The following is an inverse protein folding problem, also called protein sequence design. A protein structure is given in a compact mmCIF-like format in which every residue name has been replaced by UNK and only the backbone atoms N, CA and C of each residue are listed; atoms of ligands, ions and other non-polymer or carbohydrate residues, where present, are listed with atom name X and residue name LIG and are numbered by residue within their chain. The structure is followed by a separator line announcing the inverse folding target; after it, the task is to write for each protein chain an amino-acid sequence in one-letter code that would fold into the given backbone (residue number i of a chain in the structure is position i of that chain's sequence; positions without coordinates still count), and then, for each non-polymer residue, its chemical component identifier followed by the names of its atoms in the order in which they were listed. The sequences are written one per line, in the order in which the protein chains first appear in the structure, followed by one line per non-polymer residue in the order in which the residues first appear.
data_IF_869700097228
#
_entry.id   IF_869700097228
#
_cell.length_a   1.000
_cell.length_b   1.000
_cell.length_c   1.000
_cell.angle_alpha   90.00
_cell.angle_beta   90.00
_cell.angle_gamma   90.00
#
_symmetry.space_group_name_H-M   'P 1'
#
loop_
_entity.id
_entity.type
_entity.pdbx_description
1 polymer ?
#
# COMPACT_ATOMS: atom_id res chain seq x y z
N UNK A 1 15.59 -12.07 14.87
CA UNK A 1 16.07 -11.23 14.17
C UNK A 1 16.21 -10.08 14.86
N UNK A 2 16.87 -9.57 14.49
CA UNK A 2 17.51 -7.83 15.47
C UNK A 2 16.86 -7.05 14.33
N UNK A 3 15.78 -6.34 15.23
CA UNK A 3 14.83 -5.44 14.67
C UNK A 3 15.89 -4.24 13.51
N UNK A 4 15.68 -4.36 12.32
CA UNK A 4 15.94 -3.60 11.40
C UNK A 4 15.52 -1.72 12.01
N UNK A 5 16.07 -0.72 12.13
CA UNK A 5 15.62 0.66 12.15
C UNK A 5 15.00 1.00 11.31
N UNK A 6 15.23 0.64 10.15
CA UNK A 6 13.68 0.93 8.80
C UNK A 6 14.25 -0.56 7.43
N UNK A 7 13.51 -0.94 6.80
CA UNK A 7 13.39 -2.04 6.20
C UNK A 7 13.52 -1.45 4.86
N UNK A 8 14.62 -2.52 3.70
CA UNK A 8 14.44 -2.10 2.47
C UNK A 8 13.46 -1.92 2.13
N UNK A 9 12.47 -0.79 1.46
CA UNK A 9 11.06 -0.45 0.66
C UNK A 9 11.04 -1.06 -0.53
N UNK A 10 12.28 -1.71 -1.12
CA UNK A 10 12.19 -2.22 -2.49
C UNK A 10 11.77 -3.85 -2.82
N UNK A 11 12.50 -4.54 -1.30
CA UNK A 11 12.53 -5.31 -1.21
C UNK A 11 11.45 -6.04 -0.68
N UNK A 12 10.88 -5.08 0.04
CA UNK A 12 9.21 -5.03 0.97
C UNK A 12 8.25 -5.05 0.18
N UNK A 13 8.13 -4.34 -0.80
CA UNK A 13 7.05 -4.02 -1.78
C UNK A 13 6.84 -4.96 -2.39
N UNK A 14 8.05 -5.69 -3.04
CA UNK A 14 8.39 -6.98 -3.74
C UNK A 14 7.83 -8.01 -3.43
N UNK A 15 8.08 -8.53 -2.00
CA UNK A 15 7.68 -9.71 -1.26
C UNK A 15 6.53 -9.68 -1.04
N UNK A 16 6.18 -8.29 -0.34
CA UNK A 16 4.32 -8.16 -0.61
C UNK A 16 3.31 -8.56 -1.55
N UNK A 17 3.80 -7.88 -2.74
CA UNK A 17 3.46 -8.40 -4.15
C UNK A 17 3.44 -9.64 -4.87
N UNK A 18 4.50 -10.44 -4.43
CA UNK A 18 4.61 -11.76 -4.70
C UNK A 18 3.44 -12.78 -3.80
N UNK A 19 3.53 -12.39 -2.12
CA UNK A 19 2.79 -12.70 -1.24
C UNK A 19 1.45 -12.46 -2.06
N UNK A 20 0.91 -11.41 -2.37
CA UNK A 20 -0.48 -11.14 -2.63
C UNK A 20 -1.05 -12.09 -3.94
N UNK A 21 -0.15 -11.85 -5.00
CA UNK A 21 0.16 -12.77 -6.24
C UNK A 21 -0.24 -14.28 -6.20
N UNK A 22 0.30 -14.62 -5.02
CA UNK A 22 0.08 -16.41 -4.95
C UNK A 22 -0.52 -16.40 -3.85
N UNK A 23 -0.89 -15.64 -2.99
CA UNK A 23 -2.28 -16.40 -1.90
C UNK A 23 -3.61 -15.74 -2.36
N UNK A 24 -3.84 -14.66 -2.54
CA UNK A 24 -5.26 -14.17 -3.08
C UNK A 24 -5.56 -14.88 -3.47
N UNK A 25 -7.05 -15.31 -3.10
CA UNK A 25 -8.29 -16.21 -3.88
C UNK A 25 -9.75 -14.92 -4.22
N UNK A 26 -9.98 -14.64 -5.66
CA UNK A 26 -10.66 -13.89 -5.84
C UNK A 26 -12.04 -14.48 -5.62
N UNK A 27 -12.36 -15.01 -4.50
CA UNK A 27 -14.02 -15.31 -4.04
C UNK A 27 -14.86 -14.42 -3.86
N UNK A 28 -15.97 -14.58 -3.09
CA UNK A 28 -16.50 -13.92 -2.21
C UNK A 28 -16.26 -13.87 -0.96
N UNK A 29 -15.84 -12.92 0.18
CA UNK A 29 -15.74 -12.81 1.06
C UNK A 29 -16.89 -12.39 2.13
N UNK A 30 -17.39 -12.68 3.33
CA UNK A 30 -17.82 -12.46 4.36
C UNK A 30 -17.13 -11.98 5.66
N UNK A 31 -17.32 -11.06 6.09
CA UNK A 31 -16.47 -10.37 7.28
C UNK A 31 -17.22 -10.73 8.41
N UNK A 32 -16.23 -11.30 9.33
CA UNK A 32 -16.70 -11.86 10.91
C UNK A 32 -17.41 -10.37 11.43
N UNK A 33 -18.36 -10.63 12.49
CA UNK A 33 -19.35 -9.51 13.43
C UNK A 33 -18.11 -8.59 13.94
N UNK A 34 -16.80 -8.81 14.55
CA UNK A 34 -15.74 -8.22 15.57
C UNK A 34 -15.42 -7.47 14.30
N UNK A 35 -14.87 -7.93 13.29
CA UNK A 35 -14.22 -6.73 12.42
C UNK A 35 -15.36 -5.27 11.84
N UNK A 36 -16.51 -6.10 11.62
CA UNK A 36 -17.76 -4.84 11.24
C UNK A 36 -17.49 -3.83 12.49
N UNK A 37 -17.54 -4.24 13.50
CA UNK A 37 -18.00 -3.64 14.62
C UNK A 37 -16.68 -2.59 15.29
N UNK A 38 -15.37 -2.88 15.11
CA UNK A 38 -14.44 -2.67 15.03
C UNK A 38 -14.09 -1.40 13.85
N UNK A 39 -14.24 -1.86 12.71
CA UNK A 39 -13.89 -0.58 11.61
C UNK A 39 -15.18 0.52 11.74
N UNK A 40 -16.27 0.25 11.99
CA UNK A 40 -17.42 0.92 12.40
C UNK A 40 -17.18 1.83 13.35
N UNK A 41 -16.11 1.57 14.38
CA UNK A 41 -15.54 2.43 15.41
C UNK A 41 -14.69 3.29 14.87
N UNK A 42 -14.12 2.85 14.06
CA UNK A 42 -12.97 3.41 13.52
C UNK A 42 -13.23 4.76 12.92
N UNK A 43 -14.18 4.36 11.93
CA UNK A 43 -15.13 5.46 11.20
C UNK A 43 -15.39 6.53 12.02
N UNK A 44 -16.60 6.16 13.45
CA UNK A 44 -16.87 6.85 14.67
C UNK A 44 -15.77 7.82 14.72
N UNK A 45 -14.45 7.11 15.47
CA UNK A 45 -13.61 7.83 15.94
C UNK A 45 -12.63 9.09 15.12
N UNK A 46 -12.21 8.53 14.21
CA UNK A 46 -11.46 9.11 13.06
C UNK A 46 -11.84 9.98 12.20
N UNK A 47 -13.24 9.52 11.75
CA UNK A 47 -13.83 9.80 10.70
C UNK A 47 -15.13 10.29 10.85
N UNK A 48 -15.39 10.88 11.98
CA UNK A 48 -16.59 11.08 12.77
C UNK A 48 -17.86 11.41 11.68
N UNK A 49 -17.91 11.67 11.08
CA UNK A 49 -18.80 12.27 9.36
C UNK A 49 -18.82 10.94 8.69
N UNK A 50 -18.27 9.81 8.93
CA UNK A 50 -18.73 8.85 7.76
C UNK A 50 -19.47 7.36 8.69
N UNK A 51 -19.93 6.97 7.31
CA UNK A 51 -20.77 5.39 8.26
C UNK A 51 -20.15 4.75 7.42
N UNK A 52 -20.61 3.65 7.40
CA UNK A 52 -20.42 2.12 6.66
C UNK A 52 -21.21 1.57 7.32
N UNK A 53 -22.05 0.84 6.32
CA UNK A 53 -23.55 -0.23 6.30
C UNK A 53 -23.01 -0.99 5.76
N UNK A 54 -22.44 -2.48 6.59
CA UNK A 54 -22.18 -4.03 6.09
C UNK A 54 -23.47 -4.65 5.28
N UNK A 55 -23.18 -5.15 4.53
CA UNK A 55 -24.07 -6.63 3.87
C UNK A 55 -23.35 -7.60 4.04
N UNK A 56 -23.89 -8.69 3.55
CA UNK A 56 -23.09 -10.43 3.36
C UNK A 56 -21.96 -10.38 2.57
N UNK A 57 -21.76 -9.34 1.34
CA UNK A 57 -20.64 -9.46 0.61
C UNK A 57 -19.51 -8.13 0.07
N UNK A 58 -20.65 -6.83 0.67
CA UNK A 58 -20.32 -5.82 -0.15
C UNK A 58 -20.76 -5.00 1.33
N UNK A 59 -20.07 -3.40 1.25
CA UNK A 59 -19.88 -2.52 2.21
C UNK A 59 -20.53 -1.54 1.56
N UNK A 60 -21.49 -0.49 2.60
CA UNK A 60 -21.66 0.85 1.59
C UNK A 60 -21.01 2.28 2.54
N UNK A 61 -20.33 2.62 2.17
CA UNK A 61 -19.12 3.60 3.17
C UNK A 61 -20.20 5.47 2.46
N UNK A 62 -20.87 5.86 3.52
CA UNK A 62 -21.30 7.08 3.33
C UNK A 62 -20.41 8.26 4.08
N UNK A 63 -19.76 9.06 2.89
CA UNK A 63 -19.20 10.17 2.95
C UNK A 63 -19.55 11.19 4.01
N UNK A 64 -18.72 12.22 4.69
CA UNK A 64 -19.21 13.85 5.23
C UNK A 64 -20.17 14.40 3.99
N UNK A 65 -19.69 14.36 2.96
CA UNK A 65 -20.35 15.48 1.56
C UNK A 65 -22.18 14.03 1.04
N UNK A 66 -22.40 13.03 1.95
CA UNK A 66 -23.11 12.44 1.45
C UNK A 66 -22.99 11.44 0.29
N UNK A 67 -21.92 11.27 -0.19
CA UNK A 67 -21.18 10.48 -1.23
C UNK A 67 -21.27 8.64 -1.02
N UNK A 68 -21.61 8.06 -1.61
CA UNK A 68 -21.50 6.62 -1.61
C UNK A 68 -20.33 6.21 -2.19
N UNK A 69 -19.69 5.05 -1.21
CA UNK A 69 -18.44 3.83 -1.56
C UNK A 69 -18.96 2.91 -1.64
N UNK A 70 -19.56 1.97 -2.77
CA UNK A 70 -19.73 1.10 -2.98
C UNK A 70 -18.50 -0.15 -2.24
N UNK A 71 -18.11 -0.84 -1.60
CA UNK A 71 -16.89 -1.28 -1.26
C UNK A 71 -17.24 -3.14 -1.25
N UNK A 72 -16.95 -3.85 -2.46
CA UNK A 72 -16.57 -5.37 -2.21
C UNK A 72 -15.98 -6.05 -0.84
N UNK A 73 -16.53 -6.69 -0.04
CA UNK A 73 -15.37 -7.07 0.93
C UNK A 73 -14.26 -7.48 0.74
N UNK A 74 -13.95 -8.12 -0.34
CA UNK A 74 -12.30 -8.40 -1.18
C UNK A 74 -11.35 -7.23 -0.60
N UNK A 75 -12.18 -6.22 -0.89
CA UNK A 75 -10.90 -5.19 -0.50
C UNK A 75 -10.68 -4.72 1.01
N UNK A 76 -11.10 -5.11 1.91
CA UNK A 76 -10.72 -5.66 3.11
C UNK A 76 -9.77 -6.67 3.01
N UNK A 77 -9.92 -7.31 2.54
CA UNK A 77 -8.79 -8.49 2.40
C UNK A 77 -7.61 -8.38 1.73
N UNK A 78 -8.09 -7.63 0.58
CA UNK A 78 -6.43 -7.27 -0.09
C UNK A 78 -5.77 -6.45 0.69
N UNK A 79 -6.31 -5.26 1.36
CA UNK A 79 -5.48 -4.65 2.11
C UNK A 79 -4.56 -4.91 3.75
N UNK A 80 -4.70 -6.50 3.99
CA UNK A 80 -3.74 -6.63 4.81
C UNK A 80 -2.53 -7.37 3.79
N UNK A 81 -2.52 -7.76 2.66
CA UNK A 81 -1.34 -7.94 1.96
C UNK A 81 -0.05 -6.33 1.80
N UNK A 82 -0.77 -5.19 1.91
CA UNK A 82 -0.36 -4.06 1.56
C UNK A 82 0.17 -3.28 3.41
N UNK A 83 -0.40 -4.17 4.51
CA UNK A 83 -0.23 -3.35 5.69
C UNK A 83 1.00 -3.03 6.04
N UNK A 84 2.35 -4.24 6.18
CA UNK A 84 3.75 -4.23 6.76
C UNK A 84 3.67 -3.03 5.73
N UNK A 85 4.00 -2.75 4.48
CA UNK A 85 4.44 -2.11 3.39
C UNK A 85 4.13 -0.54 3.64
N UNK A 86 2.65 -0.24 4.17
CA UNK A 86 2.27 1.38 4.62
C UNK A 86 2.99 1.61 5.53
N UNK A 87 3.09 0.16 6.92
CA UNK A 87 3.77 0.89 8.01
C UNK A 87 5.23 1.03 7.82
N UNK A 88 5.71 0.20 6.89
CA UNK A 88 6.83 1.07 6.64
C UNK A 88 7.31 2.27 6.29
N UNK A 89 6.71 2.50 5.28
CA UNK A 89 6.01 3.94 4.48
C UNK A 89 5.83 5.11 5.10
N UNK A 90 5.15 4.80 6.69
CA UNK A 90 4.76 5.84 7.36
C UNK A 90 5.79 5.95 8.37
N UNK A 91 6.44 5.18 8.58
CA UNK A 91 8.10 4.89 9.38
C UNK A 91 9.16 5.82 9.08
N UNK A 92 9.39 5.80 7.32
CA UNK A 92 10.75 6.33 6.77
C UNK A 92 9.87 8.11 6.37
N UNK A 93 8.60 8.12 6.51
CA UNK A 93 7.96 9.50 6.54
C UNK A 93 8.19 9.96 7.67
N UNK A 94 7.70 9.35 8.95
CA UNK A 94 8.15 10.00 9.97
C UNK A 94 9.50 10.54 10.51
N UNK A 95 10.74 9.76 9.94
CA UNK A 95 11.79 10.28 10.13
C UNK A 95 12.52 11.76 9.02
N UNK A 96 12.02 11.47 7.97
CA UNK A 96 11.37 12.84 7.04
C UNK A 96 10.87 13.89 8.00
N UNK A 97 9.67 13.56 8.47
CA UNK A 97 9.16 14.92 9.18
C UNK A 97 9.86 15.15 10.57
N UNK A 98 10.77 14.62 11.02
CA UNK A 98 11.49 14.46 12.28
C UNK A 98 12.79 15.74 11.75
N UNK A 99 13.29 15.34 10.64
CA UNK A 99 14.61 15.78 10.30
C UNK A 99 14.36 17.05 9.52
N UNK A 100 13.06 17.48 8.95
CA UNK A 100 12.50 18.90 8.42
C UNK A 100 12.08 19.77 9.80
N UNK A 101 11.62 19.15 10.60
CA UNK A 101 11.15 19.64 11.93
C UNK A 101 12.46 20.40 12.83
N UNK A 102 14.11 19.69 12.66
CA UNK A 102 14.56 20.18 13.57
C UNK A 102 15.72 20.57 12.26
N UNK A 103 15.63 21.11 11.08
CA UNK A 103 16.79 20.93 10.17
C UNK A 103 16.20 22.21 8.88
N UNK A 104 14.73 22.28 9.00
CA UNK A 104 14.28 22.74 7.74
C UNK A 104 13.12 23.99 7.94
N UNK A 105 12.69 24.44 7.04
CA UNK A 105 11.90 25.87 7.53
C UNK A 105 10.26 25.34 7.12
N UNK A 106 10.50 24.51 6.22
CA UNK A 106 9.03 23.92 5.15
C UNK A 106 9.56 22.93 4.40
N UNK A 107 8.36 22.00 4.99
CA UNK A 107 7.98 20.27 4.79
C UNK A 107 8.16 20.27 2.95
N UNK A 108 6.86 21.03 2.78
CA UNK A 108 6.79 20.98 1.00
C UNK A 108 7.66 21.38 -0.04
N UNK A 109 8.97 22.30 0.31
CA UNK A 109 9.67 22.93 -0.21
C UNK A 109 11.12 21.78 -0.24
N UNK A 110 10.72 21.03 0.98
CA UNK A 110 12.41 20.25 1.13
C UNK A 110 11.66 19.14 0.93
N UNK A 111 10.61 18.67 0.52
CA UNK A 111 10.41 17.44 -0.33
C UNK A 111 10.21 17.54 -1.62
N UNK A 112 9.91 18.50 -2.11
CA UNK A 112 10.03 19.02 -3.77
C UNK A 112 11.57 18.80 -4.12
N UNK A 113 12.56 19.60 -3.59
CA UNK A 113 14.24 19.93 -3.66
C UNK A 113 14.37 18.30 -3.63
N UNK A 114 14.11 17.79 -2.37
CA UNK A 114 14.92 16.48 -2.02
C UNK A 114 14.68 15.72 -3.17
N UNK A 115 13.16 15.21 -3.76
CA UNK A 115 13.20 14.49 -4.75
C UNK A 115 13.14 14.60 -5.97
N UNK A 116 13.37 16.12 -6.56
CA UNK A 116 14.49 16.19 -7.80
C UNK A 116 15.79 16.00 -7.19
N UNK A 117 16.69 15.18 -6.28
CA UNK A 117 18.18 15.53 -6.05
C UNK A 117 18.83 16.27 -6.85
N UNK A 118 18.50 17.48 -7.18
CA UNK A 118 19.37 18.73 -7.84
C UNK A 118 20.60 19.44 -7.24
N UNK A 119 20.00 19.44 -5.89
CA UNK A 119 20.62 19.91 -4.78
C UNK A 119 21.57 19.14 -3.79
N UNK A 120 22.41 18.86 -4.56
CA UNK A 120 23.62 18.09 -3.14
C UNK A 120 23.88 18.52 -1.72
N UNK A 121 24.05 19.76 -1.62
CA UNK A 121 24.63 20.43 -0.68
C UNK A 121 23.29 20.17 0.31
N UNK A 122 21.66 20.57 -0.08
CA UNK A 122 20.46 20.03 0.14
C UNK A 122 20.48 18.68 0.77
N UNK A 123 20.94 17.49 0.24
CA UNK A 123 20.64 15.94 0.17
C UNK A 123 21.60 15.56 1.10
N UNK A 124 22.91 16.34 1.34
CA UNK A 124 24.19 16.19 2.24
C UNK A 124 23.59 16.72 3.63
N UNK A 125 22.95 17.87 3.98
CA UNK A 125 22.53 18.51 4.91
C UNK A 125 21.25 17.48 5.42
N UNK A 126 20.41 17.10 4.30
CA UNK A 126 19.62 16.07 5.33
C UNK A 126 19.95 14.91 6.05
N UNK A 127 21.03 14.24 4.97
CA UNK A 127 21.63 12.84 5.48
C UNK A 127 22.38 12.89 6.93
N UNK A 128 23.09 14.35 6.87
CA UNK A 128 23.75 14.87 8.64
C UNK A 128 22.43 15.00 9.44
N UNK A 129 21.73 15.76 8.94
CA UNK A 129 20.88 16.19 10.19
C UNK A 129 20.09 14.72 10.48
N UNK A 130 19.53 13.96 9.91
CA UNK A 130 19.03 12.35 10.31
C UNK A 130 20.11 11.48 11.05
N UNK A 131 21.51 11.30 10.79
CA UNK A 131 22.69 10.75 11.18
C UNK A 131 22.37 11.12 12.47
N UNK A 132 22.69 12.45 12.74
CA UNK A 132 22.30 13.14 14.13
C UNK A 132 21.40 12.67 15.02
N UNK A 133 20.05 12.64 14.51
CA UNK A 133 18.77 12.06 14.88
C UNK A 133 18.71 10.54 15.41
N UNK A 134 19.45 9.49 14.44
CA UNK A 134 19.62 8.30 14.70
C UNK A 134 20.40 7.96 15.87
N UNK A 135 21.53 8.27 15.75
CA UNK A 135 22.83 8.20 16.77
C UNK A 135 22.17 8.90 18.18
N UNK A 136 21.19 9.61 18.31
CA UNK A 136 20.90 10.32 19.64
C UNK A 136 19.55 9.12 20.00
N UNK A 137 18.72 8.88 18.95
CA UNK A 137 17.82 7.82 19.41
C UNK A 137 18.23 6.43 19.28
N UNK A 138 18.96 5.66 18.62
CA UNK A 138 20.00 4.78 18.44
C UNK A 138 21.13 4.45 19.42
N UNK A 139 21.57 5.54 20.62
CA UNK A 139 22.78 5.43 21.25
C UNK A 139 23.39 4.27 21.73
N UNK A 140 22.51 3.08 22.07
CA UNK A 140 22.75 1.85 23.35
C UNK A 140 22.64 0.92 21.97
N UNK A 141 22.46 0.82 20.08
CA UNK A 141 23.13 0.32 19.45
C UNK A 141 24.19 -0.55 19.04
N UNK A 142 24.47 -1.68 18.46
CA UNK A 142 25.95 -2.60 18.74
C UNK A 142 26.55 -2.53 17.09
N UNK A 143 25.63 -2.45 16.44
CA UNK A 143 25.98 -2.87 14.91
C UNK A 143 25.32 -1.10 14.42
N UNK A 144 26.52 -0.51 14.43
CA UNK A 144 26.61 0.75 13.78
C UNK A 144 25.99 0.95 12.36
N UNK A 145 26.26 -0.22 11.91
CA UNK A 145 25.68 -0.48 9.86
C UNK A 145 24.32 -0.60 10.30
N UNK A 146 23.56 -0.83 11.30
CA UNK A 146 22.06 -0.43 11.38
C UNK A 146 21.51 1.23 11.35
N UNK A 147 22.26 1.90 11.54
CA UNK A 147 22.48 3.31 11.66
C UNK A 147 22.97 3.34 10.41
N UNK A 148 23.46 3.49 9.34
CA UNK A 148 23.99 3.91 8.30
C UNK A 148 23.00 3.35 7.14
N UNK A 149 22.84 2.03 7.17
CA UNK A 149 21.54 1.01 6.64
C UNK A 149 20.68 2.36 6.56
N UNK A 150 20.00 2.62 8.00
CA UNK A 150 19.15 3.66 7.82
C UNK A 150 19.27 4.73 7.12
N UNK A 151 20.53 5.29 7.21
CA UNK A 151 20.32 6.45 6.91
C UNK A 151 20.02 6.60 4.90
N UNK A 152 21.15 5.56 4.42
CA UNK A 152 21.14 5.35 3.20
C UNK A 152 19.67 5.04 2.59
N UNK A 153 18.60 3.90 3.02
CA UNK A 153 17.44 3.94 2.70
C UNK A 153 16.54 5.35 2.90
N UNK A 154 16.27 6.35 4.30
CA UNK A 154 15.86 6.67 4.35
C UNK A 154 16.25 7.94 3.03
N UNK A 155 17.23 8.48 2.98
CA UNK A 155 17.86 9.18 1.88
C UNK A 155 17.56 8.61 0.76
N UNK A 156 17.26 7.31 0.27
CA UNK A 156 17.23 6.85 -1.00
C UNK A 156 15.29 7.86 -1.13
N UNK A 157 14.56 6.96 0.35
CA UNK A 157 13.26 7.63 0.15
C UNK A 157 13.02 9.02 -0.19
N UNK A 158 13.69 9.67 -0.08
CA UNK A 158 13.61 11.13 -0.24
C UNK A 158 13.91 11.86 -1.15
N UNK A 159 14.73 10.94 -2.02
CA UNK A 159 15.68 11.30 -3.36
C UNK A 159 15.34 10.61 -4.44
N UNK A 160 15.05 9.39 -4.75
CA UNK A 160 14.78 8.01 -5.44
C UNK A 160 13.01 7.35 -5.49
N UNK A 161 12.42 8.04 -5.95
CA UNK A 161 10.80 7.80 -5.78
C UNK A 161 11.00 6.48 -6.66
N UNK A 162 11.65 6.31 -7.87
CA UNK A 162 11.48 5.13 -8.44
C UNK A 162 12.06 3.92 -7.73
N UNK A 163 12.89 4.34 -6.49
CA UNK A 163 13.03 2.88 -6.34
C UNK A 163 12.00 2.61 -5.27
N UNK A 164 11.34 2.96 -4.90
CA UNK A 164 9.87 2.43 -3.59
C UNK A 164 8.67 2.61 -4.43
N UNK A 165 8.85 2.68 -5.79
CA UNK A 165 7.43 3.01 -6.85
C UNK A 165 6.76 4.41 -6.47
N UNK A 166 6.63 5.64 -5.65
CA UNK A 166 6.70 6.63 -5.16
C UNK A 166 6.09 7.70 -6.48
N UNK A 167 5.17 7.90 -6.43
CA UNK A 167 4.28 9.64 -6.93
C UNK A 167 4.39 10.49 -7.24
N UNK A 168 3.50 10.88 -5.68
CA UNK A 168 3.73 11.85 -5.10
C UNK A 168 4.74 12.44 -3.84
N UNK A 169 5.02 13.16 -3.84
CA UNK A 169 5.88 14.22 -2.95
C UNK A 169 5.25 13.60 -1.71
N UNK A 170 6.30 13.21 -0.73
CA UNK A 170 6.82 12.91 0.14
C UNK A 170 5.90 13.81 1.82
N UNK A 171 5.51 14.98 1.58
CA UNK A 171 4.82 15.55 2.17
C UNK A 171 3.60 15.64 2.35
N UNK A 172 2.89 15.18 1.30
CA UNK A 172 1.40 15.00 1.24
C UNK A 172 0.88 13.68 1.95
N UNK A 173 -0.34 13.98 2.69
CA UNK A 173 -1.24 12.66 3.13
C UNK A 173 -1.06 11.57 2.49
N UNK A 174 -1.53 11.95 0.68
CA UNK A 174 -1.74 10.96 0.34
C UNK A 174 -0.55 9.86 -0.59
N UNK A 175 0.53 10.19 -0.31
CA UNK A 175 1.80 9.82 -0.71
C UNK A 175 2.27 8.66 -0.97
N UNK A 176 1.17 7.29 -0.10
CA UNK A 176 1.38 5.94 0.00
C UNK A 176 0.71 5.53 -1.00
N UNK A 177 -0.47 6.30 -1.22
CA UNK A 177 -1.71 5.22 -2.26
C UNK A 177 -1.17 4.91 -3.68
N UNK A 178 -0.18 5.14 -4.60
CA UNK A 178 0.35 4.84 -5.50
C UNK A 178 0.88 3.62 -5.18
N UNK A 179 1.54 3.22 -4.49
CA UNK A 179 2.64 2.31 -4.54
C UNK A 179 2.17 1.21 -3.77
N UNK A 180 0.74 1.38 -3.04
CA UNK A 180 -0.03 0.21 -2.58
C UNK A 180 -0.98 -0.21 -3.33
N UNK A 181 -1.59 0.67 -4.26
CA UNK A 181 -2.41 0.36 -5.40
C UNK A 181 -1.60 -0.11 -6.66
N UNK A 182 -0.48 -0.15 -6.86
CA UNK A 182 0.74 -0.63 -8.02
C UNK A 182 0.90 -2.11 -7.52
N UNK A 183 1.29 -2.02 -6.14
CA UNK A 183 1.82 -3.22 -5.92
C UNK A 183 0.75 -4.31 -5.21
N UNK A 184 -0.76 -3.98 -5.69
CA UNK A 184 -1.83 -4.77 -5.76
C UNK A 184 -2.12 -4.98 -6.82
N UNK A 185 -1.58 -4.21 -7.98
CA UNK A 185 -2.37 -4.37 -9.21
C UNK A 185 -3.83 -3.63 -9.15
N UNK A 186 -3.66 -2.63 -8.87
CA UNK A 186 -4.90 -1.79 -8.72
C UNK A 186 -5.10 -0.66 -9.99
N UNK A 187 -6.22 -0.32 -10.45
CA UNK A 187 -6.70 0.58 -11.07
C UNK A 187 -7.21 1.64 -9.97
N UNK A 188 -6.49 3.45 -10.03
CA UNK A 188 -6.86 4.23 -9.30
C UNK A 188 -8.42 4.79 -9.18
N UNK A 189 -8.52 4.77 -10.13
CA UNK A 189 -10.17 5.20 -10.76
C UNK A 189 -11.01 4.94 -10.38
N UNK A 190 -10.96 3.18 -9.88
CA UNK A 190 -11.83 2.63 -9.58
C UNK A 190 -12.10 1.74 -7.77
N UNK A 191 -10.45 1.48 -7.54
CA UNK A 191 -9.86 0.94 -6.29
C UNK A 191 -9.44 1.95 -5.35
N UNK A 192 -9.44 2.95 -5.58
CA UNK A 192 -8.37 3.78 -4.68
C UNK A 192 -8.78 3.89 -3.09
N UNK A 193 -9.70 3.69 -2.79
CA UNK A 193 -10.13 3.38 -1.49
C UNK A 193 -9.66 2.04 -0.46
N UNK A 194 -9.43 1.05 -1.53
CA UNK A 194 -8.39 -0.05 -0.81
C UNK A 194 -6.70 0.90 -0.26
N UNK A 195 -6.15 1.77 -0.67
CA UNK A 195 -5.10 2.19 0.56
C UNK A 195 -5.78 3.22 1.29
N UNK A 196 -6.94 3.68 1.58
CA UNK A 196 -7.71 4.17 2.77
C UNK A 196 -7.77 3.25 3.61
N UNK A 197 -8.48 1.98 3.29
CA UNK A 197 -8.57 0.85 4.17
C UNK A 197 -7.19 0.16 4.78
N UNK A 198 -6.42 -0.15 3.68
CA UNK A 198 -5.10 -0.47 4.24
C UNK A 198 -4.17 0.46 5.51
N UNK A 199 -4.49 1.99 5.24
CA UNK A 199 -4.06 3.10 5.92
C UNK A 199 -4.95 3.29 7.11
N UNK A 200 -6.13 2.94 7.31
CA UNK A 200 -6.99 2.54 8.45
C UNK A 200 -6.06 1.17 9.36
N UNK A 201 -5.93 0.20 8.82
CA UNK A 201 -5.07 -1.10 9.17
C UNK A 201 -3.49 -0.34 10.05
N UNK A 202 -2.98 0.56 9.54
CA UNK A 202 -1.59 0.70 9.86
C UNK A 202 -1.64 2.19 10.79
N UNK A 203 -2.99 2.62 11.28
CA UNK A 203 -3.38 4.02 12.27
C UNK A 203 -3.77 3.42 13.49
N UNK A 204 -4.57 2.22 13.13
CA UNK A 204 -5.89 2.19 14.81
C UNK A 204 -5.12 0.48 14.84
N UNK A 205 -4.72 0.77 16.79
CA UNK A 205 -4.65 -0.62 17.01
C UNK A 205 -5.42 -1.71 17.43
N UNK A 206 -6.41 -1.09 17.42
CA UNK A 206 -7.50 -2.68 17.36
C UNK A 206 -7.62 -3.08 15.52
N UNK A 207 -7.69 -2.58 14.68
CA UNK A 207 -7.94 -2.53 13.39
C UNK A 207 -7.16 -3.74 12.96
N UNK A 208 -5.45 -2.67 12.68
CA UNK A 208 -4.04 -3.97 12.99
C UNK A 208 -4.50 -5.36 13.81
N UNK A 209 -4.60 -5.46 14.80
CA UNK A 209 -4.91 -6.74 15.81
C UNK A 209 -5.94 -7.61 14.76
N UNK A 210 -7.37 -6.82 14.74
CA UNK A 210 -8.04 -8.05 14.02
C UNK A 210 -7.93 -8.53 13.07
N UNK A 211 -6.79 -7.51 12.47
CA UNK A 211 -6.34 -8.14 10.93
C UNK A 211 -5.02 -8.37 10.48
N UNK A 212 -4.53 -9.02 11.78
CA UNK A 212 -3.33 -9.51 12.20
C UNK A 212 -3.08 -10.86 10.93
N UNK A 213 -4.26 -11.59 10.48
CA UNK A 213 -4.28 -12.17 9.39
C UNK A 213 -5.85 -12.96 8.85
N UNK A 214 -5.95 -13.05 7.53
CA UNK A 214 -6.43 -13.02 6.76
C UNK A 214 -7.90 -13.79 7.62
N UNK A 215 -7.65 -15.00 8.19
CA UNK A 215 -8.91 -15.91 8.21
C UNK A 215 -9.44 -15.41 9.56
N UNK A 216 -8.48 -14.63 10.23
CA UNK A 216 -9.03 -13.63 11.52
C UNK A 216 -10.47 -12.82 11.59
N UNK A 217 -10.95 -12.13 10.45
CA UNK A 217 -11.70 -11.62 9.95
C UNK A 217 -12.54 -11.58 8.41
N UNK A 218 -11.91 -13.05 8.14
CA UNK A 218 -12.81 -13.25 6.78
C UNK A 218 -13.40 -14.77 7.37
N UNK A 219 -14.74 -15.41 6.84
CA UNK A 219 -15.50 -16.37 7.13
C UNK A 219 -14.91 -17.59 5.84
N UNK A 220 -14.97 -16.57 4.62
CA UNK A 220 -14.60 -17.68 3.50
C UNK A 220 -13.54 -17.83 2.96
N UNK A 221 -12.59 -17.18 3.52
CA UNK A 221 -10.96 -16.79 3.00
C UNK A 221 -10.14 -17.52 4.26
N UNK A 222 -10.26 -18.69 4.10
CA UNK A 222 -9.30 -19.65 5.26
C UNK A 222 -7.64 -19.90 4.62
N UNK A 223 -7.12 -20.23 5.38
CA UNK A 223 -5.52 -19.87 5.58
C UNK A 223 -4.79 -19.83 4.52
N UNK A 224 -4.98 -18.61 3.73
CA UNK A 224 -3.93 -18.04 2.30
C UNK A 224 -2.32 -18.33 3.51
N UNK A 225 -1.68 -19.08 2.97
CA UNK A 225 -0.50 -19.44 3.75
C UNK A 225 0.47 -18.52 3.71
N UNK A 226 0.51 -17.33 4.51
CA UNK A 226 1.52 -16.46 4.65
C UNK A 226 3.02 -16.94 4.98
N UNK A 227 3.80 -16.88 4.10
CA UNK A 227 5.13 -16.99 4.14
C UNK A 227 5.66 -16.42 5.01
N UNK A 228 6.55 -16.57 6.39
CA UNK A 228 7.56 -15.86 7.85
C UNK A 228 8.23 -15.10 6.18
N UNK A 229 8.22 -13.69 6.62
CA UNK A 229 9.39 -13.27 5.83
C UNK A 229 10.97 -13.92 6.46
N UNK A 230 11.65 -14.07 5.60
CA UNK A 230 12.81 -14.28 5.33
C UNK A 230 14.16 -13.45 4.58
N UNK A 231 14.74 -12.29 5.74
CA UNK A 231 15.53 -10.91 5.15
C UNK A 231 17.21 -12.02 4.30
N UNK A 232 16.83 -13.23 4.42
CA UNK A 232 18.52 -14.06 4.30
C UNK A 232 18.75 -14.30 2.67
N UNK A 233 17.13 -14.61 2.36
CA UNK A 233 17.08 -14.79 0.70
C UNK A 233 17.27 -13.74 -0.30
N UNK A 234 18.61 -13.98 -0.83
CA UNK A 234 19.15 -13.11 -1.91
C UNK A 234 18.51 -14.04 -3.04
N UNK A 235 16.83 -13.65 -3.03
CA UNK A 235 16.48 -14.00 -4.60
C UNK A 235 17.59 -12.68 -5.73
N UNK A 236 17.70 -14.06 -7.03
CA UNK A 236 18.29 -13.75 -8.04
C UNK A 236 17.77 -11.82 -8.83
N UNK A 237 18.55 -10.83 -9.04
CA UNK A 237 18.29 -10.20 -9.51
C UNK A 237 17.35 -9.54 -11.03
N UNK A 238 16.98 -11.00 -11.73
CA UNK A 238 16.62 -10.85 -13.04
C UNK A 238 15.79 -11.75 -13.17
N UNK A 239 15.22 -12.27 -12.46
CA UNK A 239 14.32 -13.76 -13.05
C UNK A 239 12.60 -12.94 -12.78
N UNK A 240 12.33 -11.81 -12.26
CA UNK A 240 11.39 -11.16 -12.45
C UNK A 240 11.22 -9.59 -13.17
N UNK A 241 10.64 -9.89 -14.24
CA UNK A 241 9.84 -8.47 -15.12
C UNK A 241 8.63 -7.95 -14.21
N UNK A 242 9.40 -6.70 -13.58
CA UNK A 242 8.45 -5.85 -13.56
C UNK A 242 7.79 -5.04 -14.52
N UNK A 243 6.09 -5.50 -14.41
CA UNK A 243 5.56 -4.87 -15.30
C UNK A 243 6.19 -3.45 -15.34
N UNK A 244 6.43 -3.17 -16.40
CA UNK A 244 7.00 -2.18 -17.20
C UNK A 244 5.59 -0.77 -17.22
N UNK A 245 6.11 0.11 -16.58
CA UNK A 245 5.37 1.71 -16.26
C UNK A 245 5.07 2.28 -17.55
N UNK A 246 5.32 1.35 -18.81
CA UNK A 246 5.34 1.71 -19.75
C UNK A 246 3.88 1.89 -20.79
N UNK A 247 2.81 1.29 -19.89
CA UNK A 247 1.64 1.59 -20.41
C UNK A 247 0.54 2.80 -20.16
N UNK A 248 1.61 3.66 -19.62
CA UNK A 248 1.34 5.58 -20.10
C UNK A 248 1.96 5.91 -21.66
N UNK A 249 2.90 5.41 -22.48
CA UNK A 249 3.63 5.58 -23.51
C UNK A 249 3.15 4.77 -24.68
N UNK A 250 2.14 3.65 -24.76
CA UNK A 250 1.50 2.62 -25.79
C UNK A 250 0.50 3.01 -25.79
N UNK A 251 -0.60 3.80 -25.87
CA UNK A 251 -1.51 3.65 -26.58
C UNK A 251 -1.83 3.69 -27.94
N UNK A 252 -1.33 2.27 -28.26
CA UNK A 252 -1.48 2.10 -29.78
C UNK A 252 -1.36 0.24 -29.33
N UNK A 253 -2.18 -0.78 -29.17
CA UNK A 253 -2.76 -1.99 -29.97
C UNK A 253 -3.42 -2.82 -28.92
N UNK A 254 -4.84 -2.51 -28.82
CA UNK A 254 -5.00 -3.11 -27.86
C UNK A 254 -5.41 -4.73 -27.92
N UNK A 255 -5.25 -5.42 -26.91
CA UNK A 255 -4.99 -7.12 -26.86
C UNK A 255 -6.82 -7.33 -27.66
N UNK A 256 -7.07 -8.79 -27.88
CA UNK A 256 -7.89 -9.12 -28.76
C UNK A 256 -8.81 -9.65 -27.23
N UNK A 257 -10.24 -8.83 -27.03
CA UNK A 257 -10.82 -9.28 -26.33
C UNK A 257 -12.04 -10.89 -27.52
N UNK A 258 -12.26 -11.79 -26.86
CA UNK A 258 -13.57 -12.26 -27.37
C UNK A 258 -14.36 -11.86 -27.04
N UNK A 259 -14.83 -10.72 -27.98
CA UNK A 259 -16.43 -10.19 -27.92
C UNK A 259 -17.12 -11.21 -28.70
N UNK A 260 -18.46 -11.40 -27.99
CA UNK A 260 -19.08 -11.65 -28.46
C UNK A 260 -20.07 -11.20 -28.83
N UNK A 261 -20.39 -10.67 -30.00
CA UNK A 261 -21.48 -10.25 -30.62
C UNK A 261 -23.03 -11.05 -31.12
N UNK A 262 -23.75 -10.46 -29.99
CA UNK A 262 -25.39 -10.92 -30.05
C UNK A 262 -25.95 -9.62 -31.50
N UNK A 263 -25.95 -9.49 -32.73
CA UNK A 263 -26.41 -8.76 -33.63
C UNK A 263 -28.06 -8.98 -33.81
N UNK A 264 -28.76 -8.43 -33.17
CA UNK A 264 -30.31 -8.07 -33.71
C UNK A 264 -30.69 -8.31 -35.11
N UNK A 265 -30.59 -9.02 -36.36
CA UNK A 265 -31.83 -9.30 -37.23
C UNK A 265 -31.53 -10.41 -37.88
N UNK A 266 -31.88 -11.51 -37.82
CA UNK A 266 -32.59 -12.85 -38.51
C UNK A 266 -33.40 -13.40 -37.61
N UNK A 267 -34.96 -13.46 -37.97
CA UNK A 267 -35.34 -14.61 -37.45
C UNK A 267 -34.76 -16.18 -38.29
N UNK A 268 -34.46 -16.73 -37.49
CA UNK A 268 -34.18 -18.48 -37.43
C UNK A 268 -35.04 -19.05 -36.77
N UNK A 269 -36.28 -19.93 -37.48
CA UNK A 269 -37.23 -20.94 -36.54
C UNK A 269 -36.06 -21.72 -35.61
N UNK A 270 -35.92 -21.78 -34.68
CA UNK A 270 -36.35 -22.95 -33.63
C UNK A 270 -36.80 -24.07 -33.69
N UNK A 271 -36.48 -25.01 -34.25
CA UNK A 271 -37.24 -26.75 -34.71
C UNK A 271 -36.87 -26.99 -33.13
N UNK A 272 -37.75 -26.93 -32.26
CA UNK A 272 -37.56 -28.63 -31.41
C UNK A 272 -38.10 -29.48 -31.56
N UNK A 273 -37.03 -30.18 -31.84
CA UNK A 273 -37.23 -32.07 -31.77
C UNK A 273 -38.47 -32.20 -30.54
N UNK A 274 -39.11 -32.36 -30.50
CA UNK A 274 -40.09 -33.69 -29.42
C UNK A 274 -39.46 -34.93 -29.98
#
# INVERSE_FOLDING_TARGET
MEEKIVRNLKYLIRNAAINYRNGFSWNDVKLTDEFKNVYSKYLSEVKSSHSIDFNEYTAVLTTSSNLQIFIPNQWFALAVYAKEVCRELLKYKAYFEKVVQNSFDCSHDTALILRGASDKQIVQKFSMSLREILEDEYNQIEDKNMINEAIDYVTKFVTDYKWWSGSKTIDRGDFYVSVILNMLNLVNASQGYVADITYAYCTYDELDSVTNEIASFTVDLGDSTWQDYDDSINYSFDDIEYPNNSLLDTIAETPRQNIIHISGKTKKEIKIKT
#
